data_IF_225841277219
#
_entry.id   IF_225841277219
#
_cell.length_a   1.000
_cell.length_b   1.000
_cell.length_c   1.000
_cell.angle_alpha   90.00
_cell.angle_beta   90.00
_cell.angle_gamma   90.00
#
_symmetry.space_group_name_H-M   'P 1'
#
loop_
_entity.id
_entity.type
_entity.pdbx_description
1 polymer ?
#
# COMPACT_ATOMS: atom_id res chain seq x y z
N UNK A 1 7.89 -5.61 9.96
CA UNK A 1 6.79 -5.61 10.76
C UNK A 1 6.57 -7.39 10.89
N UNK A 2 6.09 -7.84 10.47
CA UNK A 2 5.86 -9.11 10.60
C UNK A 2 7.43 -9.87 11.16
N UNK A 3 8.09 -9.87 10.39
CA UNK A 3 9.66 -10.82 10.82
C UNK A 3 10.44 -10.02 12.05
N UNK A 4 10.73 -8.92 12.73
CA UNK A 4 10.85 -8.70 12.88
C UNK A 4 10.32 -7.87 14.24
N UNK A 5 8.67 -8.26 14.49
CA UNK A 5 7.52 -8.24 15.64
C UNK A 5 7.60 -7.24 15.86
N UNK A 6 7.51 -6.23 15.07
CA UNK A 6 6.82 -4.50 15.43
C UNK A 6 5.78 -4.68 16.27
N UNK A 7 5.50 -3.81 16.72
CA UNK A 7 4.28 -3.68 17.30
C UNK A 7 2.63 -2.87 15.93
N UNK A 8 3.98 -1.63 15.22
CA UNK A 8 3.10 -0.47 14.25
C UNK A 8 4.82 -0.38 13.36
N UNK A 9 4.36 0.01 12.38
CA UNK A 9 5.65 0.87 11.79
C UNK A 9 4.66 1.88 11.10
N UNK A 10 5.32 3.07 10.29
CA UNK A 10 5.19 3.94 9.50
C UNK A 10 5.41 3.83 8.16
N UNK A 11 4.35 3.61 6.82
CA UNK A 11 4.96 3.80 5.67
C UNK A 11 4.55 5.31 4.88
N UNK A 12 5.55 5.27 4.15
CA UNK A 12 5.75 6.78 3.46
C UNK A 12 5.92 6.31 1.87
N UNK A 13 5.92 7.04 0.85
CA UNK A 13 5.66 7.22 -0.33
C UNK A 13 7.15 8.55 -0.05
N UNK A 14 8.39 8.29 -1.25
CA UNK A 14 9.21 9.51 -1.35
C UNK A 14 8.95 10.83 -1.31
N UNK A 15 7.86 10.93 -2.13
CA UNK A 15 7.47 12.24 -3.36
C UNK A 15 6.45 12.75 -2.19
N UNK A 16 5.87 12.79 -1.27
CA UNK A 16 5.29 13.52 -0.07
C UNK A 16 5.71 14.20 0.71
N UNK A 17 4.73 15.16 0.98
CA UNK A 17 4.71 16.45 1.34
C UNK A 17 3.62 16.44 2.67
N UNK A 18 4.30 16.95 4.17
CA UNK A 18 3.97 16.60 5.26
C UNK A 18 2.93 17.70 5.48
N UNK A 19 1.60 17.57 6.43
CA UNK A 19 1.34 18.72 6.57
C UNK A 19 1.59 19.26 7.88
N UNK A 20 1.33 20.86 8.22
CA UNK A 20 1.93 21.23 9.81
C UNK A 20 1.89 20.60 10.88
N UNK A 21 3.16 21.00 11.64
CA UNK A 21 2.66 20.38 12.98
C UNK A 21 2.71 18.37 12.48
N UNK A 22 3.11 18.27 11.46
CA UNK A 22 3.22 16.54 11.48
C UNK A 22 3.09 15.67 12.80
N UNK A 23 4.50 15.70 12.88
CA UNK A 23 4.68 14.72 14.27
C UNK A 23 3.74 14.99 15.24
N UNK A 24 3.35 15.73 15.84
CA UNK A 24 2.31 16.87 16.88
C UNK A 24 1.21 16.07 16.48
N UNK A 25 0.83 16.18 14.95
CA UNK A 25 -0.52 15.45 14.75
C UNK A 25 -0.81 13.84 14.58
N UNK A 26 0.13 13.37 14.45
CA UNK A 26 0.76 12.13 14.45
C UNK A 26 0.06 11.48 15.82
N UNK A 27 0.93 12.27 16.54
CA UNK A 27 0.66 11.17 18.08
C UNK A 27 -0.29 12.02 18.54
N UNK A 28 -0.91 12.94 18.67
CA UNK A 28 -2.46 12.53 18.86
C UNK A 28 -3.33 11.88 18.35
N UNK A 29 -2.96 11.79 16.59
CA UNK A 29 -3.96 10.56 16.07
C UNK A 29 -3.49 9.02 16.62
N UNK A 30 -2.33 9.04 17.07
CA UNK A 30 -2.08 7.49 17.99
C UNK A 30 -2.50 7.61 19.67
N UNK A 31 -2.20 8.79 20.22
CA UNK A 31 -2.97 8.97 20.91
C UNK A 31 -4.72 8.49 21.27
N UNK A 32 -5.37 9.28 20.38
CA UNK A 32 -6.64 9.12 20.13
C UNK A 32 -6.76 7.31 20.09
N UNK A 33 -6.19 6.99 19.33
CA UNK A 33 -6.55 5.49 18.96
C UNK A 33 -5.97 4.74 19.99
N UNK A 34 -5.22 5.02 21.24
CA UNK A 34 -5.21 4.54 22.37
C UNK A 34 -6.44 4.88 23.43
N UNK A 35 -6.59 5.50 23.29
CA UNK A 35 -8.06 6.20 24.08
C UNK A 35 -8.78 5.90 23.85
N UNK A 36 -9.96 6.00 22.95
CA UNK A 36 -10.91 5.01 22.18
C UNK A 36 -10.90 3.59 22.05
N UNK A 37 -9.68 3.08 22.35
CA UNK A 37 -9.28 1.18 22.49
C UNK A 37 -9.46 0.96 20.97
N UNK A 38 -9.32 1.67 19.82
CA UNK A 38 -9.55 1.43 18.61
C UNK A 38 -8.86 0.08 18.14
N UNK A 39 -9.99 -0.77 17.63
CA UNK A 39 -9.09 -1.90 16.72
C UNK A 39 -9.03 -1.64 15.45
N UNK A 40 -7.33 -1.73 15.15
CA UNK A 40 -6.73 -1.19 13.52
C UNK A 40 -6.23 -2.43 13.34
N UNK A 41 -5.65 -2.00 11.85
CA UNK A 41 -4.58 -2.68 11.29
C UNK A 41 -3.98 -1.92 10.23
N UNK A 42 -4.52 -0.89 9.57
CA UNK A 42 -4.05 -0.40 9.07
C UNK A 42 -4.60 0.92 8.92
N UNK A 43 -3.94 2.54 9.12
CA UNK A 43 -4.41 4.13 9.49
C UNK A 43 -4.02 4.66 8.07
N UNK A 44 -4.68 5.21 7.36
CA UNK A 44 -3.90 5.78 6.00
C UNK A 44 -3.98 7.31 6.44
N UNK A 45 -3.04 7.99 5.92
CA UNK A 45 -2.03 9.40 6.96
C UNK A 45 -2.38 10.15 5.22
N UNK A 46 -2.49 9.30 4.00
CA UNK A 46 -2.39 10.53 2.79
C UNK A 46 -2.79 8.89 1.77
N UNK A 47 -4.46 9.84 0.92
CA UNK A 47 -4.49 8.82 0.06
C UNK A 47 -5.86 9.77 -0.90
N UNK A 48 -5.93 9.64 -2.32
CA UNK A 48 -7.40 9.57 -2.89
C UNK A 48 -8.22 9.43 -2.13
N UNK A 49 -9.68 9.63 -1.78
CA UNK A 49 -11.01 9.59 -1.52
C UNK A 49 -11.68 9.74 -2.48
N UNK A 50 -12.22 8.67 -2.97
CA UNK A 50 -13.29 8.22 -4.13
C UNK A 50 -14.35 8.17 -3.50
N UNK A 51 -14.91 7.44 -2.31
CA UNK A 51 -16.17 7.96 -1.52
C UNK A 51 -16.30 9.56 -0.69
N UNK A 52 -17.42 10.19 -1.06
CA UNK A 52 -18.20 11.07 -0.39
C UNK A 52 -18.02 11.12 1.05
N UNK A 53 -18.81 9.88 1.76
CA UNK A 53 -18.73 9.77 3.25
C UNK A 53 -18.26 8.79 3.47
N UNK A 54 -17.41 9.01 4.65
CA UNK A 54 -16.82 7.94 5.74
C UNK A 54 -16.81 8.31 7.12
N UNK A 55 -17.58 7.30 7.15
CA UNK A 55 -18.52 7.54 8.63
C UNK A 55 -17.01 7.75 9.75
N UNK A 56 -17.11 8.41 10.85
CA UNK A 56 -16.06 8.92 11.58
C UNK A 56 -16.59 7.43 13.37
N UNK A 57 -15.23 7.08 13.26
CA UNK A 57 -15.17 5.71 13.87
C UNK A 57 -15.71 6.37 15.66
N UNK A 58 -16.82 5.75 16.19
CA UNK A 58 -16.98 6.08 17.11
C UNK A 58 -15.89 6.50 18.64
N UNK A 59 -16.30 7.64 19.11
CA UNK A 59 -15.45 8.37 20.43
C UNK A 59 -14.19 8.89 19.95
N UNK A 60 -14.08 9.13 18.21
CA UNK A 60 -12.82 9.45 17.54
C UNK A 60 -13.50 10.65 17.42
N UNK A 61 -12.26 11.64 17.09
CA UNK A 61 -12.27 13.29 16.91
C UNK A 61 -12.02 13.07 15.42
N UNK A 62 -10.60 12.44 14.97
CA UNK A 62 -10.12 12.30 13.37
C UNK A 62 -10.03 10.83 13.09
N UNK A 63 -10.59 10.37 13.48
CA UNK A 63 -10.57 8.98 12.31
C UNK A 63 -12.01 8.48 12.28
N UNK A 64 -11.81 8.49 10.83
CA UNK A 64 -13.36 7.64 9.94
C UNK A 64 -13.23 6.42 9.36
N UNK A 65 -13.89 5.39 8.65
CA UNK A 65 -14.20 4.41 8.38
C UNK A 65 -13.84 4.86 6.77
N UNK A 66 -12.75 4.20 5.84
CA UNK A 66 -12.24 4.77 4.55
C UNK A 66 -13.30 4.02 3.84
N UNK A 67 -13.72 4.28 2.96
CA UNK A 67 -14.41 3.72 1.58
C UNK A 67 -13.39 3.73 0.25
N UNK A 68 -13.63 3.37 -0.70
CA UNK A 68 -12.54 3.23 -1.95
C UNK A 68 -11.60 4.12 -2.39
N UNK A 69 -10.31 3.96 -2.21
CA UNK A 69 -9.57 4.92 -2.41
C UNK A 69 -8.31 4.69 -3.26
N UNK A 70 -7.62 5.31 -4.35
CA UNK A 70 -6.50 5.71 -4.79
C UNK A 70 -5.13 6.14 -4.21
N UNK A 71 -4.26 5.86 -4.22
CA UNK A 71 -2.69 6.52 -3.85
C UNK A 71 -2.64 6.11 -1.99
N UNK A 72 -1.57 5.35 -2.21
CA UNK A 72 -0.98 5.38 -0.80
C UNK A 72 -0.09 5.51 -0.04
N UNK A 73 -0.02 7.37 -0.64
CA UNK A 73 0.77 8.32 -0.13
C UNK A 73 1.74 7.69 1.39
N UNK A 74 0.65 7.44 2.12
CA UNK A 74 1.55 6.55 3.41
C UNK A 74 0.25 6.16 4.61
N UNK A 75 0.85 5.19 5.30
CA UNK A 75 -0.07 4.55 6.61
C UNK A 75 0.71 4.19 7.57
N UNK A 76 0.01 3.76 8.55
CA UNK A 76 0.75 3.23 9.99
C UNK A 76 0.18 1.57 9.46
N UNK A 77 0.74 0.70 10.25
CA UNK A 77 0.80 -0.72 9.98
C UNK A 77 1.05 -1.40 10.74
N UNK A 78 -0.37 -2.38 11.83
CA UNK A 78 0.06 -2.56 12.97
C UNK A 78 0.83 -4.30 12.50
N UNK A 79 1.08 -5.00 13.87
CA UNK A 79 1.02 -6.13 13.45
C UNK A 79 0.22 -7.45 13.04
N UNK A 80 -0.84 -7.06 13.13
CA UNK A 80 -2.23 -8.02 13.60
C UNK A 80 -2.34 -7.15 11.52
N UNK A 81 -1.92 -6.16 10.93
CA UNK A 81 -2.44 -5.96 10.11
C UNK A 81 -1.35 -6.20 9.07
N UNK A 82 -0.18 -6.46 8.63
CA UNK A 82 0.78 -7.11 8.60
C UNK A 82 0.66 -8.34 8.12
N UNK A 83 0.24 -9.26 9.19
CA UNK A 83 -0.06 -10.87 9.39
C UNK A 83 -1.00 -10.85 8.16
N UNK A 84 -1.85 -9.88 8.23
CA UNK A 84 -3.29 -10.48 7.22
C UNK A 84 -2.97 -9.85 5.88
N UNK A 85 -2.29 -8.91 5.98
CA UNK A 85 -1.87 -8.96 4.53
C UNK A 85 -0.66 -9.98 3.74
N UNK A 86 -0.16 -10.45 4.66
CA UNK A 86 0.94 -11.59 3.92
C UNK A 86 -0.41 -13.05 4.13
N UNK A 87 -1.19 -13.10 4.86
CA UNK A 87 -2.02 -14.20 4.64
C UNK A 87 -3.35 -14.21 4.04
N UNK A 88 -3.25 -13.06 3.43
CA UNK A 88 -4.44 -13.05 1.49
C UNK A 88 -2.83 -13.67 0.39
N UNK A 89 -1.98 -13.71 0.68
CA UNK A 89 -1.11 -14.44 -0.28
C UNK A 89 -0.70 -13.08 -1.25
N UNK A 90 -0.70 -12.17 -1.52
CA UNK A 90 -0.70 -11.08 -2.58
C UNK A 90 0.00 -11.90 -3.48
N UNK A 91 1.07 -12.31 -3.85
CA UNK A 91 1.40 -13.11 -5.07
C UNK A 91 1.04 -13.70 -5.80
N UNK A 92 0.15 -14.39 -5.51
CA UNK A 92 -0.93 -15.64 -6.47
C UNK A 92 -1.87 -14.60 -6.98
N UNK A 93 -2.16 -13.28 -6.14
CA UNK A 93 -3.09 -12.88 -7.39
C UNK A 93 -2.85 -11.27 -7.57
N UNK A 94 -2.03 -11.10 -8.33
CA UNK A 94 -0.67 -9.42 -8.01
C UNK A 94 -2.03 -8.01 -8.35
N UNK A 95 -1.97 -7.45 -7.33
CA UNK A 95 -2.87 -6.37 -7.59
C UNK A 95 -2.17 -5.56 -7.44
N UNK A 96 -2.34 -4.13 -7.95
CA UNK A 96 -1.84 -2.82 -7.27
C UNK A 96 -1.91 -2.64 -5.84
N UNK A 97 -1.32 -1.76 -5.13
CA UNK A 97 -1.39 -1.86 -3.71
C UNK A 97 -2.67 -1.06 -3.07
N UNK A 98 -2.93 -0.18 -4.06
CA UNK A 98 -4.28 0.87 -3.61
C UNK A 98 -5.55 0.28 -4.14
N UNK A 99 -5.47 -0.60 -5.03
CA UNK A 99 -6.42 -1.86 -5.22
C UNK A 99 -6.58 -2.95 -3.66
N UNK A 100 -5.45 -3.56 -3.57
CA UNK A 100 -5.14 -4.47 -2.81
C UNK A 100 -5.82 -4.42 -1.36
N UNK A 101 -5.49 -2.72 -0.71
CA UNK A 101 -5.86 -2.60 0.10
C UNK A 101 -7.37 -2.81 0.57
N UNK A 102 -7.93 -1.64 -0.52
CA UNK A 102 -9.83 -1.54 -0.33
C UNK A 102 -10.48 -3.12 -0.62
N UNK A 103 -9.89 -4.00 -1.34
CA UNK A 103 -9.97 -5.10 -1.47
C UNK A 103 -9.99 -6.26 0.18
N UNK A 104 -9.09 -6.13 0.92
CA UNK A 104 -8.69 -6.49 2.31
C UNK A 104 -9.71 -5.52 3.42
N UNK A 105 -10.01 -4.71 2.90
CA UNK A 105 -10.93 -3.77 4.39
C UNK A 105 -12.44 -4.10 3.52
N UNK A 106 -13.01 -4.47 2.28
CA UNK A 106 -14.05 -5.06 1.79
C UNK A 106 -14.67 -3.64 1.45
N UNK A 107 -13.61 -2.71 0.46
CA UNK A 107 -14.42 -1.63 0.13
C UNK A 107 -14.03 -1.74 -1.02
N UNK A 108 -13.68 -2.44 -2.16
CA UNK A 108 -13.24 -2.18 -3.67
C UNK A 108 -14.74 -2.15 -4.21
N UNK A 109 -15.07 -1.84 -5.36
CA UNK A 109 -15.81 -1.66 -5.93
C UNK A 109 -16.02 -3.00 -7.28
N UNK A 110 -15.04 -3.40 -7.68
CA UNK A 110 -15.31 -4.79 -8.03
C UNK A 110 -14.96 -6.06 -7.31
N UNK A 111 -16.14 -6.62 -7.52
CA UNK A 111 -16.70 -8.10 -7.34
C UNK A 111 -15.47 -9.28 -8.00
N UNK A 112 -15.40 -8.90 -8.93
CA UNK A 112 -14.50 -9.74 -9.97
C UNK A 112 -12.77 -10.15 -8.68
N UNK A 113 -11.98 -8.75 -8.61
CA UNK A 113 -10.94 -9.10 -7.98
C UNK A 113 -10.93 -9.70 -6.40
N UNK A 114 -12.39 -9.22 -5.79
CA UNK A 114 -12.50 -9.28 -4.31
C UNK A 114 -12.46 -10.65 -4.10
N UNK A 115 -13.32 -11.35 -5.25
CA UNK A 115 -13.81 -12.59 -4.68
C UNK A 115 -12.30 -13.82 -5.33
N UNK A 116 -11.03 -13.20 -5.72
CA UNK A 116 -9.95 -13.69 -5.41
C UNK A 116 -9.06 -13.40 -4.07
N UNK A 117 -9.75 -13.42 -3.16
CA UNK A 117 -9.32 -12.93 -2.00
C UNK A 117 -10.63 -12.76 -1.31
N UNK A 118 -10.94 -14.31 -0.78
CA UNK A 118 -11.59 -14.34 0.29
C UNK A 118 -11.70 -14.14 1.73
N UNK A 119 -10.75 -14.24 2.60
CA UNK A 119 -10.67 -13.16 3.64
C UNK A 119 -10.04 -11.59 3.60
N UNK A 120 -11.71 -11.27 3.51
CA UNK A 120 -11.18 -9.31 3.71
C UNK A 120 -11.68 -8.91 5.52
N UNK A 121 -10.86 -9.50 6.04
CA UNK A 121 -11.29 -8.62 7.79
C UNK A 121 -10.16 -7.40 8.03
N UNK A 122 -9.65 -7.13 7.02
CA UNK A 122 -8.69 -5.94 7.67
C UNK A 122 -9.36 -4.76 8.07
N UNK A 123 -9.27 -4.15 9.24
CA UNK A 123 -9.77 -3.37 10.16
C UNK A 123 -8.63 -1.48 9.55
N UNK A 124 -9.43 -1.47 8.18
CA UNK A 124 -8.39 -0.10 7.75
C UNK A 124 -9.38 1.20 8.59
N UNK A 125 -8.65 2.29 9.14
CA UNK A 125 -9.30 3.94 9.22
C UNK A 125 -8.46 4.27 8.54
N UNK A 126 -8.93 5.66 8.47
CA UNK A 126 -8.07 6.82 8.17
C UNK A 126 -8.19 8.16 8.78
N UNK A 127 -7.00 8.62 8.89
CA UNK A 127 -6.64 10.66 9.50
C UNK A 127 -8.13 11.46 8.48
N UNK A 128 -8.79 12.07 9.76
CA UNK A 128 -9.37 13.45 8.72
C UNK A 128 -9.31 14.47 9.57
N UNK A 129 -8.70 15.47 9.23
CA UNK A 129 -8.53 15.49 8.24
C UNK A 129 -6.61 14.81 7.87
N UNK A 130 -6.21 14.48 6.56
CA UNK A 130 -5.37 13.53 5.91
C UNK A 130 -3.89 14.67 6.89
N UNK A 131 -3.10 13.59 6.68
CA UNK A 131 -1.90 14.09 7.25
C UNK A 131 -0.70 14.19 6.23
N UNK A 132 -0.65 13.67 5.19
CA UNK A 132 0.03 13.78 4.08
C UNK A 132 -0.69 13.89 2.79
N UNK A 133 -0.10 14.45 1.81
CA UNK A 133 -0.15 14.73 0.54
C UNK A 133 0.67 14.67 -0.49
N UNK A 134 0.39 14.37 -1.77
CA UNK A 134 1.50 14.17 -2.81
C UNK A 134 2.47 15.85 -3.27
N UNK A 135 3.48 15.59 -3.50
CA UNK A 135 4.67 17.25 -3.80
C UNK A 135 3.62 17.78 -5.16
N UNK A 136 3.18 16.98 -6.01
CA UNK A 136 2.61 16.79 -7.03
C UNK A 136 1.42 16.26 -7.89
N UNK A 137 -0.20 17.26 -7.77
CA UNK A 137 -1.27 15.88 -8.24
C UNK A 137 -1.36 15.78 -9.83
N UNK A 138 -1.80 14.77 -9.75
CA UNK A 138 -2.06 14.83 -11.60
C UNK A 138 -2.35 15.42 -12.01
N UNK A 139 -1.47 16.13 -13.37
CA UNK A 139 -1.80 17.53 -13.63
C UNK A 139 -1.28 18.51 -13.88
N UNK A 140 -0.32 18.27 -12.30
CA UNK A 140 0.47 19.64 -12.04
C UNK A 140 1.30 19.81 -12.78
N UNK A 141 2.05 21.13 -12.84
CA UNK A 141 3.76 21.13 -13.85
C UNK A 141 4.36 20.38 -13.19
N UNK A 142 5.27 19.48 -13.78
CA UNK A 142 6.39 18.50 -12.91
C UNK A 142 6.17 17.60 -12.56
N UNK A 143 4.31 17.33 -12.50
CA UNK A 143 4.22 15.51 -12.37
C UNK A 143 4.69 14.66 -13.13
N UNK A 144 5.38 13.60 -12.60
CA UNK A 144 5.77 12.78 -13.10
C UNK A 144 5.02 10.76 -12.30
N UNK A 145 4.62 10.48 -13.43
CA UNK A 145 4.62 8.88 -12.87
C UNK A 145 5.12 7.84 -13.81
N UNK A 146 5.89 6.76 -13.13
CA UNK A 146 5.96 5.61 -13.55
C UNK A 146 4.97 4.76 -13.58
N UNK A 147 3.75 4.98 -12.62
CA UNK A 147 2.84 3.71 -12.46
C UNK A 147 1.84 4.44 -13.24
N UNK A 148 1.48 5.58 -13.45
CA UNK A 148 -0.16 6.16 -14.31
C UNK A 148 -0.01 5.81 -15.63
N UNK A 149 -1.17 5.41 -16.38
CA UNK A 149 -1.24 5.22 -18.00
C UNK A 149 -0.58 4.13 -18.30
N UNK A 150 0.15 3.83 -17.36
CA UNK A 150 0.96 2.01 -18.30
C UNK A 150 0.13 1.45 -19.65
N UNK A 151 0.86 1.33 -20.36
CA UNK A 151 0.43 0.30 -21.45
C UNK A 151 0.12 -1.15 -21.11
N UNK A 152 -1.26 -1.75 -21.42
CA UNK A 152 -2.08 -2.63 -21.08
C UNK A 152 -0.76 -3.55 -21.95
N UNK A 153 -0.33 -4.62 -21.61
CA UNK A 153 0.17 -5.56 -21.85
C UNK A 153 -0.90 -6.73 -22.14
N UNK A 154 -1.30 -6.53 -24.30
CA UNK A 154 -2.63 -7.46 -24.63
C UNK A 154 -1.79 -9.18 -24.07
N UNK A 155 -2.74 -10.18 -23.42
CA UNK A 155 -2.32 -11.37 -23.06
C UNK A 155 -0.75 -11.77 -23.70
N UNK A 156 0.18 -12.21 -23.16
CA UNK A 156 0.99 -13.01 -23.58
C UNK A 156 0.34 -14.87 -22.79
N UNK A 157 0.01 -15.79 -23.92
CA UNK A 157 0.08 -17.06 -24.35
C UNK A 157 -0.43 -17.69 -23.28
N UNK A 158 -1.08 -18.15 -22.47
CA UNK A 158 -1.31 -19.61 -21.82
C UNK A 158 -1.50 -20.84 -22.38
N UNK A 159 0.26 -21.02 -21.99
CA UNK A 159 0.67 -22.06 -23.03
C UNK A 159 2.40 -22.02 -23.53
N UNK A 160 2.76 -21.15 -23.28
CA UNK A 160 4.28 -21.10 -23.27
C UNK A 160 4.96 -22.13 -21.87
N UNK A 161 4.96 -23.34 -21.94
CA UNK A 161 5.81 -24.51 -21.44
C UNK A 161 7.46 -23.55 -21.78
N UNK A 162 7.75 -23.39 -19.98
CA UNK A 162 8.81 -23.02 -20.36
C UNK A 162 10.32 -24.34 -20.49
N UNK A 163 10.18 -23.66 -21.80
CA UNK A 163 11.69 -24.25 -23.04
C UNK A 163 12.90 -24.19 -22.14
N UNK A 164 13.94 -25.18 -22.15
CA UNK A 164 15.16 -24.93 -21.68
C UNK A 164 16.07 -24.10 -21.65
N UNK A 165 15.65 -23.14 -23.08
CA UNK A 165 16.66 -22.11 -23.17
C UNK A 165 16.21 -21.07 -22.11
N UNK A 166 15.22 -20.73 -21.51
CA UNK A 166 15.14 -19.80 -20.29
C UNK A 166 15.99 -19.61 -19.09
N UNK A 167 16.63 -21.39 -18.89
CA UNK A 167 17.76 -21.06 -18.14
C UNK A 167 18.75 -20.59 -18.33
N UNK A 168 19.17 -20.62 -19.78
CA UNK A 168 20.99 -19.92 -19.59
C UNK A 168 20.71 -18.56 -19.65
N UNK A 169 19.77 -17.72 -19.89
CA UNK A 169 20.06 -16.08 -19.79
C UNK A 169 20.11 -15.60 -18.10
N UNK A 170 19.69 -16.56 -17.05
CA UNK A 170 19.70 -15.94 -15.91
C UNK A 170 20.93 -16.96 -15.32
N UNK A 171 21.79 -17.70 -15.83
CA UNK A 171 23.25 -17.97 -15.76
C UNK A 171 24.19 -17.03 -16.41
N UNK A 172 23.98 -16.64 -17.28
CA UNK A 172 24.69 -15.62 -18.45
C UNK A 172 24.92 -14.40 -16.85
N UNK A 173 23.49 -13.59 -16.28
CA UNK A 173 24.09 -12.74 -15.24
C UNK A 173 24.85 -12.80 -14.14
N UNK A 174 24.78 -14.52 -13.68
CA UNK A 174 25.91 -14.62 -12.39
C UNK A 174 27.35 -15.06 -12.87
N UNK A 175 27.63 -14.80 -13.70
CA UNK A 175 29.12 -15.35 -13.66
C UNK A 175 29.90 -14.15 -13.98
N UNK A 176 29.08 -12.54 -14.44
CA UNK A 176 29.75 -11.56 -14.97
C UNK A 176 30.19 -10.41 -13.65
N UNK A 177 29.74 -11.02 -12.09
CA UNK A 177 30.24 -10.07 -11.20
C UNK A 177 31.07 -10.77 -10.51
N UNK A 178 32.11 -10.87 -10.40
CA UNK A 178 33.52 -11.98 -9.38
C UNK A 178 34.71 -11.83 -10.35
N UNK A 179 35.22 -11.08 -10.60
CA UNK A 179 37.04 -10.98 -10.25
C UNK A 179 37.63 -9.27 -10.78
N UNK A 180 37.92 -8.38 -10.02
CA UNK A 180 38.68 -7.14 -9.74
C UNK A 180 39.69 -7.37 -10.49
N UNK A 181 39.80 -5.92 -10.99
CA UNK A 181 41.74 -5.46 -11.57
C UNK A 181 41.80 -4.01 -10.62
N UNK A 182 42.78 -4.37 -9.74
CA UNK A 182 44.29 -3.22 -9.55
C UNK A 182 44.90 -3.09 -10.64
N UNK A 183 45.46 -2.12 -10.30
CA UNK A 183 46.39 -1.09 -11.13
C UNK A 183 46.28 -1.10 -12.66
N UNK A 184 46.53 0.46 -12.95
CA UNK A 184 47.46 1.25 -13.06
C UNK A 184 46.88 2.85 -12.49
#
# INVERSE_FOLDING_TARGET
VAQFGLSAVLVLEDDIRFEPFFRKKLYSLMDELREIRAQWDLVYLGRKRLEKEEPLVPGAKQLVRPGYSYWTLGYMLSLTGARKLLAARPLDNLVPVDEYLPILFDRHPEESWKARFPRRDLVALSAAPLLLFPTHYTGDKGYVSDTENSEVIPEPLRGASRGPAADQHLRQHRQGHGQGRTEL
#
